data_IF_837930782274
#
_entry.id   IF_837930782274
#
_cell.length_a   1.000
_cell.length_b   1.000
_cell.length_c   1.000
_cell.angle_alpha   90.00
_cell.angle_beta   90.00
_cell.angle_gamma   90.00
#
_symmetry.space_group_name_H-M   'P 1'
#
loop_
_entity.id
_entity.type
_entity.pdbx_description
1 polymer ?
#
# COMPACT_ATOMS: atom_id res chain seq x y z
N UNK A 1 -13.35 -23.52 -0.73
CA UNK A 1 -12.12 -22.91 -0.69
C UNK A 1 -12.28 -21.22 -0.87
N UNK A 2 -13.72 -20.82 0.19
CA UNK A 2 -14.11 -19.53 0.30
C UNK A 2 -13.18 -18.57 1.41
N UNK A 3 -12.43 -18.60 2.37
CA UNK A 3 -11.76 -18.04 3.15
C UNK A 3 -10.71 -17.12 2.94
N UNK A 4 -9.34 -17.89 1.62
CA UNK A 4 -8.09 -17.63 1.10
C UNK A 4 -8.43 -15.95 0.15
N UNK A 5 -9.63 -16.01 -0.44
CA UNK A 5 -10.11 -14.85 -1.20
C UNK A 5 -9.97 -13.49 -0.17
N UNK A 6 -10.80 -13.36 0.79
CA UNK A 6 -11.43 -12.69 1.82
C UNK A 6 -10.17 -12.25 2.53
N UNK A 7 -9.12 -13.23 2.56
CA UNK A 7 -7.97 -12.94 3.62
C UNK A 7 -7.17 -11.83 2.69
N UNK A 8 -6.97 -12.58 1.14
CA UNK A 8 -6.48 -11.16 0.30
C UNK A 8 -7.26 -10.19 0.03
N UNK A 9 -8.65 -10.14 -0.04
CA UNK A 9 -9.51 -8.85 -0.25
C UNK A 9 -8.03 -7.72 0.70
N UNK A 10 -7.98 -8.04 1.89
CA UNK A 10 -7.57 -7.32 2.91
C UNK A 10 -6.08 -6.69 2.35
N UNK A 11 -5.77 -7.81 1.52
CA UNK A 11 -4.14 -7.23 0.78
C UNK A 11 -4.37 -6.05 -0.50
N UNK A 12 -4.16 -4.93 -0.13
CA UNK A 12 -3.28 -3.98 -1.71
C UNK A 12 -2.18 -4.41 -2.61
N UNK A 13 -2.67 -4.55 -3.41
CA UNK A 13 -1.38 -4.47 -4.49
C UNK A 13 -0.73 -2.83 -5.11
N UNK A 14 -0.03 -2.89 -5.66
CA UNK A 14 0.56 -1.39 -6.14
C UNK A 14 -0.22 -0.79 -6.76
N UNK A 15 -1.13 -1.07 -7.86
CA UNK A 15 -2.39 -0.79 -8.99
C UNK A 15 -2.79 -0.05 -7.86
N UNK A 16 -3.64 -0.85 -6.92
CA UNK A 16 -4.60 -0.42 -5.89
C UNK A 16 -4.65 0.22 -5.16
N UNK A 17 -3.37 0.53 -4.47
CA UNK A 17 -2.84 1.24 -3.44
C UNK A 17 -2.81 2.84 -4.53
N UNK A 18 -1.99 2.65 -5.62
CA UNK A 18 -2.03 4.13 -6.62
C UNK A 18 -3.44 4.55 -7.30
N UNK A 19 -4.51 4.06 -7.23
CA UNK A 19 -5.95 4.04 -7.87
C UNK A 19 -6.05 4.74 -6.33
N UNK A 20 -6.00 3.96 -5.14
CA UNK A 20 -6.46 4.77 -3.94
C UNK A 20 -6.08 6.21 -3.61
N UNK A 21 -5.16 6.29 -3.98
CA UNK A 21 -4.21 7.25 -3.91
C UNK A 21 -4.52 9.13 -4.95
N UNK A 22 -5.76 8.20 -5.40
CA UNK A 22 -6.43 9.16 -7.18
C UNK A 22 -5.54 8.98 -8.32
N UNK A 23 -4.61 8.15 -8.40
CA UNK A 23 -4.28 7.92 -10.06
C UNK A 23 -3.46 8.47 -10.35
N UNK A 24 -3.00 9.78 -10.13
CA UNK A 24 -1.85 10.53 -10.46
C UNK A 24 -0.61 10.66 -9.81
N UNK A 25 -0.54 9.70 -8.49
CA UNK A 25 1.02 8.94 -8.15
C UNK A 25 1.04 8.28 -9.11
N UNK A 26 2.94 8.19 -9.49
CA UNK A 26 3.21 7.17 -10.70
C UNK A 26 3.49 6.11 -9.64
N UNK A 27 3.93 4.76 -10.23
CA UNK A 27 4.63 3.97 -9.89
C UNK A 27 5.93 4.03 -9.00
N UNK A 28 6.65 4.84 -9.69
CA UNK A 28 7.98 5.10 -9.45
C UNK A 28 8.22 6.06 -8.15
N UNK A 29 7.23 7.06 -8.28
CA UNK A 29 7.31 8.17 -7.13
C UNK A 29 6.88 7.08 -6.16
N UNK A 30 5.70 5.76 -5.88
CA UNK A 30 5.25 5.28 -4.62
C UNK A 30 6.55 4.19 -4.42
N UNK A 31 7.58 4.05 -5.16
CA UNK A 31 8.71 3.41 -4.84
C UNK A 31 9.78 4.15 -4.34
N UNK A 32 9.85 5.30 -4.62
CA UNK A 32 10.88 5.99 -4.14
C UNK A 32 10.27 6.79 -2.55
N UNK A 33 8.93 6.63 -1.96
CA UNK A 33 8.96 6.87 -0.91
C UNK A 33 8.82 5.78 0.00
N UNK A 34 8.54 4.31 -0.64
CA UNK A 34 9.16 3.76 0.19
C UNK A 34 10.62 3.35 0.52
N UNK A 35 11.11 3.33 -0.80
CA UNK A 35 12.71 3.50 -0.51
C UNK A 35 13.58 4.15 0.54
N UNK A 36 12.76 5.28 0.89
CA UNK A 36 13.24 6.58 1.70
C UNK A 36 12.25 6.84 3.03
N UNK A 37 11.54 5.59 3.38
CA UNK A 37 10.51 4.89 4.37
C UNK A 37 9.72 5.57 4.77
N UNK A 38 8.54 6.71 3.46
CA UNK A 38 7.77 7.52 3.46
C UNK A 38 6.55 6.85 2.80
N UNK A 39 6.61 5.87 2.68
CA UNK A 39 5.27 4.54 2.47
C UNK A 39 5.15 3.96 3.15
N UNK A 40 3.98 3.51 3.32
CA UNK A 40 2.93 1.98 3.59
C UNK A 40 3.70 1.43 4.11
N UNK A 41 3.65 0.58 4.96
CA UNK A 41 4.00 -1.05 5.22
C UNK A 41 4.03 -2.09 4.12
N UNK A 42 4.30 -2.18 3.41
CA UNK A 42 4.42 -3.62 2.64
C UNK A 42 5.49 -4.88 2.37
N UNK A 43 4.91 -5.69 2.15
CA UNK A 43 5.93 -6.98 1.76
C UNK A 43 5.76 -7.13 0.37
N UNK A 44 7.09 -7.63 0.31
CA UNK A 44 7.56 -8.61 -1.41
C UNK A 44 6.74 -10.11 -1.04
N UNK A 45 6.15 -10.62 -2.33
CA UNK A 45 6.10 -12.02 -2.50
C UNK A 45 7.09 -12.87 -3.15
N UNK A 46 7.09 -14.36 -3.36
CA UNK A 46 7.64 -15.17 -3.93
C UNK A 46 7.97 -14.70 -5.18
N UNK A 47 7.25 -13.71 -5.52
CA UNK A 47 6.73 -13.35 -7.07
C UNK A 47 7.50 -11.87 -7.44
N UNK A 48 7.85 -11.31 -6.58
CA UNK A 48 8.10 -10.30 -7.07
C UNK A 48 7.64 -8.86 -6.37
N UNK A 49 6.23 -9.58 -6.63
CA UNK A 49 4.98 -8.72 -6.31
C UNK A 49 4.93 -8.12 -4.95
N UNK A 50 4.19 -6.85 -4.71
CA UNK A 50 4.20 -5.97 -3.70
C UNK A 50 2.83 -5.97 -3.24
N UNK A 51 2.75 -6.38 -2.02
CA UNK A 51 1.13 -6.69 -1.39
C UNK A 51 1.33 -5.53 0.24
N UNK A 52 0.59 -4.91 0.79
CA UNK A 52 0.08 -3.79 1.58
C UNK A 52 -1.14 -4.37 2.42
N UNK A 53 -0.94 -4.28 3.79
CA UNK A 53 -2.62 -4.70 4.67
C UNK A 53 -3.25 -3.76 4.28
N UNK A 54 -4.35 -3.53 3.81
CA UNK A 54 -5.58 -2.32 3.97
C UNK A 54 -5.15 -1.20 4.94
N UNK A 55 -5.37 -2.24 6.60
CA UNK A 55 -5.00 -1.23 7.60
C UNK A 55 -3.57 -0.57 7.34
N UNK A 56 -2.22 -1.43 7.21
CA UNK A 56 -1.43 -0.73 7.14
C UNK A 56 -1.10 0.46 6.31
N UNK A 57 -1.84 0.46 5.09
CA UNK A 57 -1.94 1.30 4.12
C UNK A 57 -2.61 2.59 5.08
N UNK A 58 -3.97 2.41 5.53
CA UNK A 58 -4.35 3.58 6.26
C UNK A 58 -3.86 3.87 7.20
N UNK A 59 -3.31 3.36 8.32
CA UNK A 59 -2.43 3.83 9.54
C UNK A 59 -1.67 5.25 8.91
N UNK A 60 -0.57 4.88 8.10
CA UNK A 60 0.24 5.52 6.87
C UNK A 60 -0.26 6.66 6.46
N UNK A 61 -1.45 6.94 5.83
CA UNK A 61 -2.28 7.62 5.49
C UNK A 61 -2.97 8.85 6.83
N UNK A 62 -3.72 7.87 7.65
CA UNK A 62 -3.57 8.80 9.13
C UNK A 62 -2.03 8.80 9.40
N UNK A 63 -1.10 8.79 9.60
CA UNK A 63 -0.05 9.11 10.33
C UNK A 63 0.67 10.80 9.50
N UNK A 64 0.31 10.92 7.99
CA UNK A 64 0.27 11.79 7.51
C UNK A 64 -0.51 13.00 7.71
N UNK A 65 -1.86 12.51 7.98
CA UNK A 65 -2.88 13.47 8.16
C UNK A 65 -2.01 13.98 9.50
N UNK A 66 -2.05 13.58 10.71
CA UNK A 66 -1.68 13.64 11.94
C UNK A 66 -0.06 14.72 11.99
N UNK A 67 0.93 14.05 11.13
CA UNK A 67 1.96 15.18 10.97
C UNK A 67 1.52 16.65 10.18
N UNK A 68 0.41 16.90 9.43
CA UNK A 68 -0.03 17.81 8.82
C UNK A 68 -0.56 18.60 9.62
N UNK A 69 -1.21 18.00 10.30
CA UNK A 69 -1.97 18.97 11.68
C UNK A 69 -0.69 19.99 12.89
#
# INVERSE_FOLDING_TARGET
>A
MSGKVRELAQLMSVPEMLEALGGEVSRDTFYKWRQTGKGPRCFSLPNGELRCKRVDFLAWLDDLYQAAA
#
